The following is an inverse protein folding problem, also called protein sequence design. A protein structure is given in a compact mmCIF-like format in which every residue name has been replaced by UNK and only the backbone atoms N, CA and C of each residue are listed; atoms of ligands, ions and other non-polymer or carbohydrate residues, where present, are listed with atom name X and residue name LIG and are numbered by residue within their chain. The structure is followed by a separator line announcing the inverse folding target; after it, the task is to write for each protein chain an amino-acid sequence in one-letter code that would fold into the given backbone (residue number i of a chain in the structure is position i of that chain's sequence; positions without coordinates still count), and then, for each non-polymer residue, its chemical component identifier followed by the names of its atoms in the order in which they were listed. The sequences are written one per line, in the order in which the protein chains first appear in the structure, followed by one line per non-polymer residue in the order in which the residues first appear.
data_IF_493476939326
#
_entry.id   IF_493476939326
#
_cell.length_a   1.000
_cell.length_b   1.000
_cell.length_c   1.000
_cell.angle_alpha   90.00
_cell.angle_beta   90.00
_cell.angle_gamma   90.00
#
_symmetry.space_group_name_H-M   'P 1'
#
loop_
_entity.id
_entity.type
_entity.pdbx_description
1 polymer ?
#
# COMPACT_ATOMS: atom_id res chain seq x y z
N UNK A 1 -14.53 -23.21 31.28
CA UNK A 1 -14.06 -23.36 29.89
C UNK A 1 -12.75 -24.18 30.29
N UNK A 2 -12.02 -25.32 29.61
CA UNK A 2 -11.13 -26.28 30.28
C UNK A 2 -9.64 -25.05 29.57
N UNK A 3 -8.71 -25.48 30.18
CA UNK A 3 -7.27 -25.04 29.53
C UNK A 3 -7.14 -25.63 28.39
N UNK A 4 -7.40 -27.17 27.88
CA UNK A 4 -7.13 -28.01 26.86
C UNK A 4 -7.86 -27.41 25.59
N UNK A 5 -8.66 -26.50 25.62
CA UNK A 5 -9.99 -26.38 24.61
C UNK A 5 -9.38 -24.58 24.27
N UNK A 6 -8.51 -24.24 24.74
CA UNK A 6 -8.07 -22.91 25.02
C UNK A 6 -6.72 -23.09 23.84
N UNK A 7 -6.04 -23.97 24.49
CA UNK A 7 -4.78 -24.74 23.64
C UNK A 7 -5.22 -25.27 21.99
N UNK A 8 -5.79 -25.74 22.13
CA UNK A 8 -6.38 -26.50 20.80
C UNK A 8 -7.16 -25.58 20.29
N UNK A 9 -7.88 -24.59 20.79
CA UNK A 9 -8.27 -23.42 19.99
C UNK A 9 -6.82 -22.11 19.15
N UNK A 10 -5.80 -22.14 20.34
CA UNK A 10 -4.87 -21.50 19.92
C UNK A 10 -4.22 -21.71 18.53
N UNK A 11 -3.82 -23.17 18.99
CA UNK A 11 -2.64 -24.04 17.68
C UNK A 11 -3.70 -24.43 16.64
N UNK A 12 -5.09 -24.14 16.01
CA UNK A 12 -6.04 -24.30 14.79
C UNK A 12 -5.79 -22.55 13.98
N UNK A 13 -6.11 -21.88 14.85
CA UNK A 13 -5.68 -20.23 14.95
C UNK A 13 -4.36 -20.14 14.01
N UNK A 14 -3.22 -20.77 14.78
CA UNK A 14 -1.73 -19.90 14.57
C UNK A 14 -1.58 -20.84 12.95
N UNK A 15 -2.09 -21.90 12.97
CA UNK A 15 -2.17 -22.73 11.57
C UNK A 15 -2.50 -22.34 10.34
N UNK A 16 -4.22 -21.60 10.41
CA UNK A 16 -4.79 -20.92 9.63
C UNK A 16 -4.03 -19.48 9.12
N UNK A 17 -3.74 -19.05 10.44
CA UNK A 17 -2.78 -17.59 9.84
C UNK A 17 -1.65 -18.18 9.17
N UNK A 18 -0.78 -19.11 9.14
CA UNK A 18 0.10 -20.01 8.94
C UNK A 18 -0.28 -19.75 6.99
N UNK A 19 -1.11 -20.55 7.04
CA UNK A 19 -1.93 -21.01 6.00
C UNK A 19 -2.30 -19.35 4.51
N UNK A 20 -2.70 -18.53 5.38
CA UNK A 20 -2.92 -17.33 4.71
C UNK A 20 -1.83 -16.43 4.72
N UNK A 21 -0.50 -16.48 5.18
CA UNK A 21 0.52 -15.82 4.63
C UNK A 21 0.72 -15.88 3.16
N UNK A 22 1.19 -14.44 2.03
CA UNK A 22 1.21 -14.74 1.11
C UNK A 22 2.60 -14.17 1.24
N UNK A 23 3.56 -14.55 0.42
CA UNK A 23 4.86 -13.66 0.10
C UNK A 23 4.10 -12.38 -0.71
N UNK A 24 4.53 -11.10 -0.25
CA UNK A 24 3.90 -10.06 -1.11
C UNK A 24 5.06 -9.27 -1.47
N UNK A 25 5.50 -8.25 -2.65
CA UNK A 25 6.54 -7.26 -2.34
C UNK A 25 5.89 -5.99 -2.21
N UNK A 26 6.08 -4.90 -1.12
CA UNK A 26 5.33 -3.66 -1.44
C UNK A 26 6.60 -2.98 -2.13
N UNK A 27 5.59 -1.95 -2.73
CA UNK A 27 6.75 -0.43 -3.64
C UNK A 27 5.65 0.40 -3.00
N UNK A 28 6.65 1.62 -2.36
CA UNK A 28 6.32 3.18 -2.24
C UNK A 28 6.98 3.75 -3.11
N UNK A 29 6.10 5.45 -3.71
CA UNK A 29 6.79 6.21 -4.72
C UNK A 29 6.24 7.52 -3.24
N UNK A 30 7.19 8.76 -3.58
CA UNK A 30 6.73 9.62 -3.17
C UNK A 30 7.70 11.32 -4.06
N UNK A 31 6.76 11.94 -3.93
CA UNK A 31 7.01 13.21 -4.78
C UNK A 31 8.19 13.93 -4.04
N UNK A 32 9.72 14.07 -4.45
CA UNK A 32 10.36 15.07 -3.76
C UNK A 32 10.30 16.04 -3.66
N UNK A 33 10.13 16.66 -2.54
CA UNK A 33 9.86 18.02 -2.07
C UNK A 33 8.42 18.52 -2.36
N UNK A 34 7.79 17.65 -2.34
CA UNK A 34 6.19 17.93 -2.49
C UNK A 34 5.50 18.71 -1.54
N UNK A 35 5.97 18.86 -0.12
CA UNK A 35 5.75 19.65 1.35
C UNK A 35 6.36 21.53 0.70
N UNK A 36 6.92 21.48 -0.08
CA UNK A 36 7.74 23.16 -0.32
C UNK A 36 6.34 23.26 -1.97
N UNK A 37 6.54 22.44 -2.25
CA UNK A 37 5.82 23.13 -3.43
C UNK A 37 4.22 23.19 -3.12
N UNK A 38 3.72 22.82 -2.31
CA UNK A 38 2.07 22.77 -1.64
C UNK A 38 2.15 24.20 -1.04
N UNK A 39 3.06 24.09 -0.39
CA UNK A 39 3.23 25.20 0.47
C UNK A 39 3.34 27.25 0.16
N UNK A 40 4.11 26.73 -1.38
CA UNK A 40 4.22 27.89 -2.34
C UNK A 40 3.43 28.06 -3.34
N UNK A 41 2.65 26.97 -3.90
CA UNK A 41 1.80 27.07 -5.17
C UNK A 41 0.65 27.10 -4.64
N UNK A 42 -0.11 26.59 -3.36
CA UNK A 42 -1.59 25.89 -2.50
C UNK A 42 -1.85 24.92 -3.06
N UNK A 43 -3.22 24.80 -3.14
CA UNK A 43 -3.87 23.44 -2.65
C UNK A 43 -4.14 23.26 -4.41
N UNK A 44 -4.38 23.91 -5.23
CA UNK A 44 -4.92 23.44 -6.92
C UNK A 44 -3.69 23.02 -7.51
N UNK A 45 -2.85 23.84 -7.04
CA UNK A 45 -1.69 23.53 -8.38
C UNK A 45 -0.98 21.80 -7.55
N UNK A 46 -0.75 21.98 -6.01
CA UNK A 46 -0.45 20.31 -5.72
C UNK A 46 -1.23 19.48 -6.00
N UNK A 47 -2.25 19.66 -5.82
CA UNK A 47 -3.59 18.66 -6.52
C UNK A 47 -3.32 18.21 -8.05
N UNK A 48 -2.60 19.13 -8.73
CA UNK A 48 -2.54 19.11 -10.07
C UNK A 48 -0.98 18.10 -10.03
N UNK A 49 -0.20 18.65 -9.57
CA UNK A 49 0.76 18.17 -9.39
C UNK A 49 0.77 16.24 -8.61
N UNK A 50 0.04 16.07 -8.06
CA UNK A 50 -0.30 14.94 -7.74
C UNK A 50 -1.29 13.70 -8.46
N UNK A 51 -2.21 14.79 -9.42
CA UNK A 51 -2.79 14.09 -10.54
C UNK A 51 -1.85 13.29 -11.26
N UNK A 52 -1.19 14.61 -12.26
CA UNK A 52 0.17 14.00 -12.62
C UNK A 52 0.81 13.18 -12.51
N UNK A 53 1.57 12.82 -11.54
CA UNK A 53 2.19 12.18 -11.22
C UNK A 53 1.66 10.54 -10.93
N UNK A 54 0.31 10.22 -10.31
CA UNK A 54 -0.60 9.15 -10.38
C UNK A 54 -0.88 8.98 -11.73
N UNK A 55 -1.01 9.25 -12.85
CA UNK A 55 -1.48 9.12 -14.54
C UNK A 55 -0.13 8.67 -14.77
N UNK A 56 1.02 9.14 -14.60
CA UNK A 56 2.97 8.41 -14.96
C UNK A 56 2.81 7.14 -14.20
N UNK A 57 2.04 6.69 -12.91
CA UNK A 57 2.62 5.56 -12.17
C UNK A 57 1.72 4.93 -12.36
N UNK A 58 0.30 4.77 -12.27
CA UNK A 58 -0.55 3.71 -12.34
C UNK A 58 -0.32 3.40 -13.66
N UNK A 59 -0.80 3.75 -14.40
CA UNK A 59 -0.18 2.58 -15.82
C UNK A 59 0.94 1.74 -16.03
N UNK A 60 2.17 1.94 -15.29
CA UNK A 60 3.62 1.48 -14.98
C UNK A 60 3.22 0.25 -14.06
N UNK A 61 2.71 0.50 -12.97
CA UNK A 61 2.15 -0.18 -11.70
C UNK A 61 1.13 -1.62 -12.20
N UNK A 62 -0.03 -1.20 -13.48
CA UNK A 62 -1.17 -1.88 -13.90
C UNK A 62 -0.25 -2.72 -15.06
N UNK A 63 0.74 -2.23 -16.04
CA UNK A 63 1.38 -3.26 -16.62
C UNK A 63 2.26 -4.15 -16.65
N UNK A 64 2.95 -4.15 -14.84
CA UNK A 64 3.78 -4.91 -14.05
C UNK A 64 3.05 -5.63 -13.35
N UNK A 65 1.59 -5.93 -13.89
CA UNK A 65 0.52 -6.82 -13.07
C UNK A 65 0.41 -6.05 -11.22
N UNK A 66 0.85 -5.20 -11.32
CA UNK A 66 0.93 -4.58 -9.50
C UNK A 66 -0.38 -3.89 -8.98
N UNK A 67 -1.06 -4.20 -8.55
CA UNK A 67 -2.44 -3.53 -7.55
C UNK A 67 -1.89 -2.68 -6.53
N UNK A 68 -2.15 -0.83 -7.51
CA UNK A 68 -2.38 0.28 -6.33
C UNK A 68 -3.21 -0.37 -4.94
N UNK A 69 -2.69 -0.10 -3.48
CA UNK A 69 -3.77 -0.59 -3.10
C UNK A 69 -4.40 1.22 -2.07
N UNK A 70 -3.18 1.96 -1.91
CA UNK A 70 -4.09 3.07 -1.94
C UNK A 70 -2.87 4.42 -2.21
N UNK A 71 -3.34 5.81 -2.27
CA UNK A 71 -2.56 6.98 -1.86
C UNK A 71 -2.41 7.27 -0.16
N UNK A 72 -1.35 8.04 -0.23
CA UNK A 72 -1.12 8.94 0.75
C UNK A 72 -0.26 10.12 0.53
N UNK A 73 -1.45 11.45 0.96
CA UNK A 73 -1.09 12.50 0.43
C UNK A 73 -0.78 11.99 -1.33
N UNK A 74 0.89 12.52 -1.41
CA UNK A 74 1.55 12.64 -2.75
C UNK A 74 1.94 11.00 -3.17
N UNK A 75 1.74 10.48 -2.05
CA UNK A 75 2.89 9.12 -2.26
C UNK A 75 1.82 7.81 -2.75
N UNK A 76 2.11 6.90 -3.49
CA UNK A 76 1.19 5.49 -3.48
C UNK A 76 1.90 4.53 -3.35
N UNK A 77 1.33 3.61 -2.63
CA UNK A 77 1.48 2.23 -2.07
C UNK A 77 0.52 1.24 -3.26
N UNK A 78 1.56 0.57 -3.56
CA UNK A 78 1.49 -0.48 -4.49
C UNK A 78 2.08 -2.15 -4.01
N UNK A 79 1.17 -3.33 -4.33
CA UNK A 79 1.77 -4.39 -4.39
C UNK A 79 1.82 -5.38 -5.25
N UNK A 80 2.55 -6.13 -4.92
CA UNK A 80 3.02 -6.76 -6.20
C UNK A 80 3.17 -8.78 -5.83
N UNK A 81 2.26 -9.25 -6.36
CA UNK A 81 2.52 -10.84 -6.09
C UNK A 81 3.19 -11.24 -6.71
N UNK A 82 3.66 -12.66 -6.64
CA UNK A 82 4.35 -13.67 -7.43
C UNK A 82 3.40 -14.00 -8.12
#
# INVERSE_FOLDING_TARGET
MTAERRRQFGGSIIRQIKSTRKQITILFTDIEDSTRYWDIRGDIDGRLMVDYHNRLIFPVIKKFKGKIIKTIGDAIMASFSR
#
